data_IF_972325505964
#
_entry.id   IF_972325505964
#
_cell.length_a   1.000
_cell.length_b   1.000
_cell.length_c   1.000
_cell.angle_alpha   90.00
_cell.angle_beta   90.00
_cell.angle_gamma   90.00
#
_symmetry.space_group_name_H-M   'P 1'
#
loop_
_entity.id
_entity.type
_entity.pdbx_description
1 polymer ?
#
# COMPACT_ATOMS: atom_id res chain seq x y z
N UNK A 1 17.98 -4.51 9.13
CA UNK A 1 17.95 -4.86 10.36
C UNK A 1 16.86 -6.06 10.45
N UNK A 2 16.59 -7.01 11.20
CA UNK A 2 15.90 -8.08 11.64
C UNK A 2 15.02 -7.23 12.16
N UNK A 3 13.37 -7.33 11.86
CA UNK A 3 12.52 -7.02 12.37
C UNK A 3 12.49 -7.44 13.87
N UNK A 4 12.33 -6.30 15.07
CA UNK A 4 12.12 -6.01 16.10
C UNK A 4 10.76 -6.68 16.42
N UNK A 5 10.36 -7.48 16.98
CA UNK A 5 9.24 -7.61 17.99
C UNK A 5 8.71 -6.17 18.63
N UNK A 6 7.55 -5.64 18.02
CA UNK A 6 7.36 -4.54 18.58
C UNK A 6 5.74 -4.77 19.17
N UNK A 7 6.30 -4.70 20.94
CA UNK A 7 5.24 -5.15 21.57
C UNK A 7 4.00 -4.27 21.26
N UNK A 8 3.36 -4.28 20.76
CA UNK A 8 2.19 -2.87 20.79
C UNK A 8 1.05 -3.45 21.29
N UNK A 9 0.54 -3.23 22.07
CA UNK A 9 -0.72 -3.08 22.42
C UNK A 9 -1.81 -2.76 22.02
N UNK A 10 -2.52 -4.04 21.15
CA UNK A 10 -3.75 -3.77 20.28
C UNK A 10 -4.63 -2.88 20.14
N UNK A 11 -4.22 -1.84 19.59
CA UNK A 11 -4.92 -1.00 19.37
C UNK A 11 -6.34 -0.93 18.07
N UNK A 12 -7.69 -2.12 19.06
CA UNK A 12 -8.69 -2.63 18.69
C UNK A 12 -9.76 -0.47 18.11
N UNK A 13 -8.94 0.08 17.29
CA UNK A 13 -9.18 1.19 16.70
C UNK A 13 -10.47 1.00 15.76
N UNK A 14 -11.59 1.09 16.26
CA UNK A 14 -12.85 0.76 15.62
C UNK A 14 -13.05 1.73 14.46
N UNK A 15 -12.28 1.44 12.82
CA UNK A 15 -12.92 2.67 11.76
C UNK A 15 -14.62 2.62 11.70
N UNK A 16 -14.94 3.90 11.86
CA UNK A 16 -16.10 4.08 11.96
C UNK A 16 -16.56 4.44 10.40
N UNK A 17 -17.23 3.11 10.04
CA UNK A 17 -17.55 2.61 8.14
C UNK A 17 -19.02 3.19 8.88
N UNK A 18 -19.51 4.22 7.54
CA UNK A 18 -20.44 4.62 7.67
C UNK A 18 -21.85 3.20 7.47
N UNK A 19 -22.79 3.53 8.21
CA UNK A 19 -23.51 2.63 8.38
C UNK A 19 -24.69 2.71 6.50
N UNK A 20 -24.67 3.82 5.99
CA UNK A 20 -25.58 3.93 5.03
C UNK A 20 -24.24 4.63 3.95
N UNK A 21 -24.03 3.66 2.79
CA UNK A 21 -23.21 4.32 1.96
C UNK A 21 -23.56 5.28 1.10
N UNK A 22 -21.98 6.21 0.41
CA UNK A 22 -22.60 7.51 0.32
C UNK A 22 -23.28 7.68 -1.48
N UNK A 23 -24.08 8.44 -1.48
CA UNK A 23 -24.57 8.59 -2.79
C UNK A 23 -23.57 7.83 -4.28
N UNK A 24 -24.18 7.36 -4.62
CA UNK A 24 -23.58 6.42 -5.99
C UNK A 24 -22.50 5.48 -5.82
N UNK A 25 -22.50 4.84 -4.71
CA UNK A 25 -21.96 4.17 -4.15
C UNK A 25 -23.17 2.15 -4.08
N UNK A 26 -22.39 1.47 -4.44
CA UNK A 26 -23.62 0.25 -4.63
C UNK A 26 -22.93 -1.28 -4.07
N UNK A 27 -22.95 -1.74 -2.92
CA UNK A 27 -22.50 -3.04 -3.04
C UNK A 27 -22.33 -3.96 -4.14
N UNK A 28 -20.69 -4.74 -4.35
CA UNK A 28 -20.80 -5.60 -5.44
C UNK A 28 -22.09 -6.81 -4.73
N UNK A 29 -22.44 -7.56 -6.01
CA UNK A 29 -22.92 -8.62 -5.42
C UNK A 29 -22.43 -9.99 -4.93
N UNK A 30 -23.33 -10.95 -4.82
CA UNK A 30 -22.55 -12.47 -4.48
C UNK A 30 -21.06 -12.50 -3.84
N UNK A 31 -20.84 -11.21 -3.39
CA UNK A 31 -19.22 -11.10 -2.59
C UNK A 31 -18.96 -12.35 -1.93
N UNK A 32 -17.52 -13.19 -2.12
CA UNK A 32 -17.15 -13.95 -0.93
C UNK A 32 -17.33 -13.04 0.43
N UNK A 33 -17.52 -13.72 0.90
CA UNK A 33 -17.33 -13.16 3.34
C UNK A 33 -15.62 -13.30 3.13
N UNK A 34 -15.00 -12.24 4.17
CA UNK A 34 -13.94 -12.14 4.47
C UNK A 34 -13.55 -13.00 5.54
N UNK A 35 -13.01 -13.61 5.40
CA UNK A 35 -12.36 -14.66 6.18
C UNK A 35 -11.07 -14.76 7.10
N UNK A 36 -10.17 -14.03 7.92
CA UNK A 36 -9.11 -13.81 8.09
C UNK A 36 -7.98 -14.93 7.85
N UNK A 37 -8.74 -16.49 8.32
CA UNK A 37 -8.50 -17.56 8.43
C UNK A 37 -7.96 -18.31 7.59
N UNK A 38 -8.64 -17.60 6.49
CA UNK A 38 -8.50 -18.22 5.16
C UNK A 38 -7.96 -17.39 4.22
N UNK A 39 -8.01 -16.23 4.47
CA UNK A 39 -7.72 -14.88 3.52
C UNK A 39 -6.48 -14.27 3.72
N UNK A 40 -5.75 -14.82 4.89
CA UNK A 40 -4.71 -13.71 4.87
C UNK A 40 -3.49 -14.89 5.48
N UNK A 41 -1.37 -14.60 4.91
CA UNK A 41 -0.86 -15.41 5.04
C UNK A 41 0.12 -14.81 6.13
N UNK A 42 -0.18 -13.21 6.24
CA UNK A 42 0.45 -12.12 7.33
C UNK A 42 2.25 -12.96 7.38
N UNK A 43 2.61 -13.24 6.05
CA UNK A 43 4.42 -13.83 6.78
C UNK A 43 4.88 -12.10 6.68
N UNK A 44 5.55 -11.67 8.00
CA UNK A 44 6.33 -10.23 8.05
C UNK A 44 7.51 -10.51 7.14
N UNK A 45 8.09 -9.15 6.55
CA UNK A 45 9.16 -9.47 5.56
C UNK A 45 10.53 -9.42 6.67
N UNK A 46 11.63 -10.04 6.33
CA UNK A 46 12.67 -10.54 6.91
C UNK A 46 13.64 -9.39 7.34
N UNK A 47 13.61 -8.01 6.51
CA UNK A 47 14.55 -6.78 6.34
C UNK A 47 13.57 -6.26 6.46
N UNK A 48 13.69 -4.78 7.39
CA UNK A 48 13.48 -3.39 6.91
C UNK A 48 14.47 -2.32 7.12
N UNK A 49 14.18 -1.54 6.34
CA UNK A 49 15.30 -0.59 6.17
C UNK A 49 15.10 0.82 6.93
N UNK A 50 15.86 1.42 7.38
CA UNK A 50 15.67 2.46 8.40
C UNK A 50 15.94 3.67 7.68
N UNK A 51 15.30 4.99 8.57
CA UNK A 51 15.40 6.52 8.33
C UNK A 51 16.85 6.47 8.29
N UNK A 52 18.08 6.09 9.58
CA UNK A 52 19.54 6.51 9.06
C UNK A 52 19.95 6.13 8.31
N UNK A 53 19.59 4.73 7.67
CA UNK A 53 20.52 4.05 6.51
C UNK A 53 19.98 5.02 5.63
N UNK A 54 19.23 5.69 5.19
CA UNK A 54 18.97 6.41 4.57
C UNK A 54 19.62 7.74 4.50
N UNK A 55 20.38 8.08 5.66
CA UNK A 55 20.84 9.50 5.91
C UNK A 55 20.24 10.40 6.64
N UNK A 56 19.08 10.21 7.09
CA UNK A 56 18.42 11.17 8.33
C UNK A 56 19.14 11.03 9.49
N UNK A 57 19.29 12.29 10.41
CA UNK A 57 19.78 12.73 11.21
C UNK A 57 18.71 12.50 12.70
N UNK A 58 19.37 11.80 13.72
CA UNK A 58 18.94 11.16 15.33
C UNK A 58 17.60 12.26 15.44
N UNK A 59 17.85 13.56 15.10
CA UNK A 59 16.81 14.69 15.85
C UNK A 59 15.68 14.64 14.25
N UNK A 60 15.97 14.41 13.38
CA UNK A 60 14.81 13.94 12.33
C UNK A 60 14.01 13.12 12.50
N UNK A 61 14.84 11.91 12.73
CA UNK A 61 14.21 10.28 13.09
C UNK A 61 13.43 10.58 14.45
N UNK A 62 13.84 11.20 15.46
CA UNK A 62 12.68 11.94 16.65
C UNK A 62 11.69 12.02 16.23
N UNK A 63 11.80 13.12 15.52
CA UNK A 63 10.18 13.62 14.62
C UNK A 63 8.99 12.90 13.96
N UNK A 64 9.56 11.75 13.69
CA UNK A 64 8.74 11.18 12.60
C UNK A 64 8.27 10.04 13.54
N UNK A 65 7.14 9.40 13.01
CA UNK A 65 6.20 8.45 13.27
C UNK A 65 6.78 7.02 13.60
N UNK A 66 7.68 6.75 12.98
CA UNK A 66 8.60 5.73 13.23
C UNK A 66 10.21 5.78 12.55
N UNK A 67 11.41 5.00 13.09
CA UNK A 67 12.50 4.91 12.73
C UNK A 67 12.80 4.07 11.25
N UNK A 68 11.62 3.59 10.79
CA UNK A 68 11.39 2.49 9.44
C UNK A 68 10.98 3.53 8.22
N UNK A 69 11.94 3.58 7.37
CA UNK A 69 11.28 3.86 5.89
C UNK A 69 10.73 2.74 5.18
N UNK A 70 11.53 1.69 4.62
CA UNK A 70 10.60 0.73 4.20
C UNK A 70 11.09 -0.44 4.18
N UNK A 71 10.40 -1.63 4.22
CA UNK A 71 10.22 -3.12 4.19
C UNK A 71 10.74 -3.80 2.84
N UNK A 72 11.19 -4.77 2.78
CA UNK A 72 10.83 -5.76 2.05
C UNK A 72 9.76 -6.14 1.59
N UNK A 73 9.58 -6.96 0.37
CA UNK A 73 8.52 -7.10 0.04
C UNK A 73 7.94 -8.68 0.79
N UNK A 74 6.58 -8.37 1.63
CA UNK A 74 6.09 -10.01 2.19
C UNK A 74 4.60 -10.24 1.92
N UNK A 75 4.23 -11.49 2.13
CA UNK A 75 2.94 -12.00 2.24
C UNK A 75 2.12 -11.57 3.20
N UNK A 76 0.82 -11.16 2.41
CA UNK A 76 -0.16 -10.74 3.69
C UNK A 76 -0.96 -11.47 3.09
N UNK A 77 -1.46 -12.22 2.14
CA UNK A 77 -2.56 -12.55 1.18
C UNK A 77 -2.41 -14.22 1.38
N UNK A 78 -3.23 -14.96 1.48
CA UNK A 78 -3.09 -16.66 1.16
C UNK A 78 -3.38 -16.76 -0.06
N UNK A 79 -2.75 -17.86 -0.44
CA UNK A 79 -3.60 -18.08 -2.26
C UNK A 79 -5.39 -17.90 -2.31
N UNK A 80 -6.13 -18.17 -1.76
CA UNK A 80 -7.26 -17.91 -1.82
C UNK A 80 -7.32 -16.64 -1.82
N UNK A 81 -6.84 -16.03 -0.71
CA UNK A 81 -7.38 -14.46 -0.13
C UNK A 81 -6.35 -13.61 -1.64
N UNK A 82 -5.61 -13.72 -2.33
CA UNK A 82 -4.34 -13.65 -3.43
C UNK A 82 -6.13 -13.38 -4.66
N UNK A 83 -6.02 -14.73 -4.88
CA UNK A 83 -7.28 -15.01 -6.06
C UNK A 83 -8.76 -13.97 -5.49
N UNK A 84 -8.85 -14.23 -4.92
CA UNK A 84 -10.71 -13.45 -4.65
C UNK A 84 -9.94 -11.24 -4.62
N UNK A 85 -8.79 -11.24 -3.85
CA UNK A 85 -8.38 -9.55 -4.36
C UNK A 85 -8.44 -9.39 -5.88
N UNK A 86 -7.90 -10.44 -6.56
CA UNK A 86 -7.57 -10.41 -8.43
C UNK A 86 -8.89 -9.83 -8.82
N UNK A 87 -9.33 -10.95 -8.24
CA UNK A 87 -11.14 -11.37 -8.87
C UNK A 87 -12.00 -9.87 -8.43
N UNK A 88 -11.81 -9.32 -7.21
CA UNK A 88 -12.36 -7.83 -6.67
C UNK A 88 -11.91 -6.63 -7.28
N UNK A 89 -10.20 -6.86 -7.14
CA UNK A 89 -9.87 -5.56 -8.99
C UNK A 89 -10.23 -5.79 -9.79
N UNK A 90 -10.49 -6.77 -10.61
CA UNK A 90 -11.12 -6.82 -11.59
C UNK A 90 -12.54 -6.50 -11.99
N UNK A 91 -13.22 -6.78 -11.14
CA UNK A 91 -14.72 -6.22 -10.97
C UNK A 91 -14.71 -4.92 -10.54
N UNK A 92 -14.33 -4.15 -9.73
CA UNK A 92 -13.66 -2.88 -9.82
C UNK A 92 -13.03 -1.89 -10.46
N UNK A 93 -12.52 -2.79 -11.46
CA UNK A 93 -12.17 -1.45 -12.92
C UNK A 93 -12.83 -1.35 -14.10
N UNK A 94 -14.31 -1.46 -13.65
CA UNK A 94 -15.48 -1.12 -14.14
C UNK A 94 -15.50 0.69 -13.41
N UNK A 95 -15.32 0.62 -12.29
CA UNK A 95 -15.53 2.20 -11.54
C UNK A 95 -13.88 3.06 -11.74
N UNK A 96 -12.99 2.58 -12.34
CA UNK A 96 -11.67 3.57 -13.05
C UNK A 96 -12.61 4.81 -13.23
N UNK A 97 -11.57 5.90 -12.19
CA UNK A 97 -11.97 7.68 -13.36
C UNK A 97 -10.20 8.10 -13.17
N UNK A 98 -10.38 9.00 -13.89
CA UNK A 98 -8.92 9.99 -13.82
C UNK A 98 -8.50 10.56 -12.52
N UNK A 99 -7.42 9.73 -12.04
CA UNK A 99 -6.76 10.58 -10.77
C UNK A 99 -5.93 12.25 -11.04
N UNK A 100 -6.54 12.99 -11.38
CA UNK A 100 -5.75 14.13 -11.27
C UNK A 100 -4.84 14.08 -12.86
N UNK A 101 -3.82 14.33 -12.76
CA UNK A 101 -2.93 14.63 -14.02
C UNK A 101 -1.61 13.48 -14.07
N UNK A 102 -2.00 12.26 -12.77
CA UNK A 102 -0.99 11.75 -12.40
C UNK A 102 -0.99 10.32 -12.88
N UNK A 103 -2.41 9.69 -12.16
CA UNK A 103 -2.78 8.63 -12.76
C UNK A 103 -3.90 8.57 -13.58
N UNK A 104 -3.98 7.76 -15.02
CA UNK A 104 -4.95 7.42 -15.51
C UNK A 104 -6.41 6.87 -14.71
N UNK A 105 -6.53 5.76 -14.60
CA UNK A 105 -7.11 4.73 -13.92
C UNK A 105 -6.77 4.33 -12.39
N UNK A 106 -7.61 5.07 -11.80
CA UNK A 106 -7.91 5.06 -10.25
C UNK A 106 -9.29 4.80 -9.51
N UNK A 107 -8.96 3.67 -8.69
CA UNK A 107 -10.43 3.29 -8.18
C UNK A 107 -10.71 4.23 -6.56
N UNK A 108 -10.84 5.00 -6.13
CA UNK A 108 -11.08 5.71 -4.96
C UNK A 108 -12.55 4.86 -4.20
N UNK A 109 -12.81 4.84 -3.15
CA UNK A 109 -13.94 4.53 -2.44
C UNK A 109 -14.06 2.50 -2.94
N UNK A 110 -13.46 1.82 -2.99
CA UNK A 110 -13.26 0.35 -2.97
C UNK A 110 -14.38 0.13 -1.86
N UNK A 111 -13.83 0.24 -0.90
CA UNK A 111 -14.61 -0.49 0.31
C UNK A 111 -15.97 -0.31 0.64
N UNK A 112 -16.60 1.10 -0.66
CA UNK A 112 -17.82 1.36 -0.76
C UNK A 112 -18.35 0.51 -1.29
N UNK A 113 -17.77 -0.02 -2.07
CA UNK A 113 -18.25 -1.20 -3.25
C UNK A 113 -18.27 -2.86 -2.82
N UNK A 114 -16.74 -3.19 -2.41
CA UNK A 114 -16.12 -4.51 -1.95
C UNK A 114 -16.61 -4.40 -0.36
N UNK A 115 -17.24 -4.97 0.40
CA UNK A 115 -17.06 -5.72 1.57
C UNK A 115 -16.09 -6.44 1.98
N UNK A 116 -15.81 -7.64 0.91
CA UNK A 116 -14.54 -8.44 1.20
C UNK A 116 -13.11 -7.53 1.51
N UNK A 117 -13.09 -6.78 0.18
CA UNK A 117 -12.08 -5.42 0.64
C UNK A 117 -11.89 -4.24 1.54
N UNK A 118 -13.51 -4.12 2.08
CA UNK A 118 -13.36 -3.48 3.56
C UNK A 118 -13.05 -3.95 4.78
N UNK A 119 -13.30 -5.20 4.58
CA UNK A 119 -13.02 -6.08 5.83
C UNK A 119 -11.49 -6.48 5.95
N UNK A 120 -10.87 -6.75 4.64
CA UNK A 120 -9.76 -6.83 4.30
C UNK A 120 -8.88 -5.20 5.23
N UNK A 121 -9.46 -4.27 4.44
CA UNK A 121 -8.52 -2.65 4.93
C UNK A 121 -8.72 -2.52 6.23
N UNK A 122 -9.68 -3.18 6.70
CA UNK A 122 -10.07 -2.69 7.95
C UNK A 122 -9.75 -3.73 9.26
N UNK A 123 -9.26 -4.95 9.11
CA UNK A 123 -8.40 -6.29 9.53
C UNK A 123 -7.60 -5.59 10.75
N UNK A 124 -8.31 -6.20 11.65
CA UNK A 124 -7.40 -6.00 13.20
C UNK A 124 -5.98 -6.89 13.03
N UNK A 125 -6.05 -8.09 12.85
CA UNK A 125 -4.95 -8.78 12.26
C UNK A 125 -3.97 -7.94 11.22
N UNK A 126 -4.29 -7.26 10.17
CA UNK A 126 -3.27 -7.11 9.44
C UNK A 126 -2.74 -5.70 10.10
N UNK A 127 -3.45 -4.82 10.59
CA UNK A 127 -3.47 -3.67 11.46
C UNK A 127 -2.59 -4.37 12.32
N UNK A 128 -1.95 -5.34 13.66
CA UNK A 128 -1.35 -6.16 13.78
C UNK A 128 0.12 -6.12 13.67
N UNK A 129 -0.07 -6.23 12.29
CA UNK A 129 1.07 -7.26 11.39
C UNK A 129 1.42 -5.86 10.83
N UNK A 130 0.93 -5.14 10.35
CA UNK A 130 1.42 -3.43 10.06
C UNK A 130 2.09 -2.90 11.15
N UNK A 131 1.46 -2.61 12.28
CA UNK A 131 1.85 -2.00 13.25
C UNK A 131 3.39 -2.74 13.57
N UNK A 132 3.54 -4.08 13.90
CA UNK A 132 4.66 -4.58 14.20
C UNK A 132 5.97 -4.33 13.16
N UNK A 133 5.53 -3.91 11.59
CA UNK A 133 6.78 -3.83 11.13
C UNK A 133 7.07 -2.70 11.01
N UNK A 134 5.80 -1.31 10.85
CA UNK A 134 6.20 -0.12 11.44
C UNK A 134 6.76 0.52 12.52
N UNK A 135 6.91 -0.48 13.01
CA UNK A 135 7.24 -0.72 15.15
C UNK A 135 6.27 0.64 15.63
N UNK A 136 5.54 1.27 15.26
CA UNK A 136 4.64 2.13 15.94
C UNK A 136 3.38 1.88 15.88
N UNK A 137 2.44 2.21 16.94
CA UNK A 137 1.18 2.16 16.57
C UNK A 137 0.08 2.84 15.28
N UNK A 138 -0.64 2.02 15.04
CA UNK A 138 -1.41 2.77 13.65
C UNK A 138 -2.43 2.00 13.38
N UNK A 139 -3.47 2.67 12.81
CA UNK A 139 -5.18 2.68 12.70
C UNK A 139 -5.14 2.73 11.53
N UNK A 140 -5.65 1.91 10.57
CA UNK A 140 -6.99 2.17 9.19
C UNK A 140 -6.82 3.77 9.00
N UNK A 141 -6.34 4.31 7.37
CA UNK A 141 -6.95 5.78 7.38
C UNK A 141 -8.12 5.60 7.79
N UNK A 142 -8.86 7.18 8.67
CA UNK A 142 -10.09 7.52 8.83
C UNK A 142 -11.18 7.73 7.81
N UNK A 143 -10.88 7.98 6.55
CA UNK A 143 -11.63 8.28 5.61
C UNK A 143 -11.69 6.89 4.63
N UNK A 144 -12.99 6.46 4.69
CA UNK A 144 -12.96 4.81 3.94
C UNK A 144 -13.09 5.22 2.41
N UNK A 145 -12.86 6.14 1.59
CA UNK A 145 -13.00 6.60 0.23
C UNK A 145 -11.82 6.59 -0.16
N UNK A 146 -10.71 6.23 1.05
CA UNK A 146 -9.08 6.37 0.68
C UNK A 146 -8.51 4.91 1.15
N UNK A 147 -9.18 3.94 1.58
CA UNK A 147 -9.30 2.75 2.11
C UNK A 147 -8.89 1.95 0.91
N UNK A 148 -7.95 1.15 0.44
CA UNK A 148 -7.95 0.23 -0.57
C UNK A 148 -8.11 1.07 -1.94
N UNK A 149 -7.37 2.08 -2.08
CA UNK A 149 -7.59 2.62 -3.52
C UNK A 149 -6.68 1.46 -4.15
N UNK A 150 -7.23 1.53 -5.73
CA UNK A 150 -6.26 0.78 -6.12
C UNK A 150 -6.26 1.58 -7.78
N UNK A 151 -4.70 1.44 -8.22
CA UNK A 151 -3.81 1.80 -9.36
C UNK A 151 -3.91 1.10 -10.15
N UNK A 152 -4.47 1.32 -11.73
CA UNK A 152 -4.58 0.04 -13.13
C UNK A 152 -3.69 0.79 -13.59
N UNK A 153 -3.54 -0.09 -14.74
CA UNK A 153 -2.50 0.14 -16.65
C UNK A 153 -3.22 1.36 -16.71
N UNK A 154 -2.62 2.42 -17.35
CA UNK A 154 -2.72 3.34 -18.15
C UNK A 154 -3.10 2.87 -19.50
N UNK A 155 -4.10 3.73 -20.52
CA UNK A 155 -4.32 3.06 -21.81
C UNK A 155 -3.47 2.84 -22.58
N UNK A 156 -2.39 3.30 -22.64
CA UNK A 156 -0.77 3.34 -23.23
C UNK A 156 0.15 2.57 -22.26
N UNK A 157 0.54 1.18 -22.94
CA UNK A 157 1.47 0.36 -21.79
C UNK A 157 2.51 0.79 -21.80
N UNK A 158 3.22 1.90 -22.42
CA UNK A 158 4.53 2.52 -22.64
C UNK A 158 4.72 3.68 -21.56
N UNK A 159 3.43 3.94 -20.82
CA UNK A 159 3.31 5.26 -19.83
C UNK A 159 3.26 4.62 -18.11
N UNK A 160 4.28 5.20 -17.64
CA UNK A 160 3.88 4.70 -15.91
C UNK A 160 2.40 4.68 -15.37
N UNK A 161 2.20 3.57 -15.03
CA UNK A 161 0.95 3.83 -13.88
C UNK A 161 0.78 5.23 -13.20
N UNK A 162 1.90 5.30 -12.50
CA UNK A 162 1.83 6.51 -11.44
C UNK A 162 2.98 7.15 -11.62
N UNK A 163 3.37 8.45 -11.33
CA UNK A 163 5.08 9.28 -11.22
C UNK A 163 5.41 9.18 -10.34
N UNK A 164 6.26 9.61 -10.33
CA UNK A 164 7.84 9.78 -8.68
C UNK A 164 7.26 10.42 -8.33
N UNK A 165 7.22 10.16 -7.36
CA UNK A 165 6.08 11.48 -5.63
C UNK A 165 6.62 11.44 -4.50
N UNK A 166 5.88 11.63 -3.72
CA UNK A 166 6.28 11.19 -2.45
C UNK A 166 4.89 11.62 -1.45
N UNK A 167 4.35 10.42 -0.92
CA UNK A 167 3.17 10.07 -0.37
C UNK A 167 3.01 11.16 0.85
N UNK A 168 1.81 11.20 0.87
CA UNK A 168 1.30 12.88 2.24
C UNK A 168 0.81 12.16 3.73
N UNK A 169 0.88 11.20 3.40
CA UNK A 169 0.45 9.88 4.89
C UNK A 169 1.74 9.77 5.48
N UNK A 170 1.94 9.48 6.52
CA UNK A 170 3.38 9.16 7.03
C UNK A 170 3.62 7.75 6.91
N UNK A 171 2.73 6.64 6.82
CA UNK A 171 2.76 5.40 6.65
C UNK A 171 1.60 4.60 5.64
N UNK A 172 2.42 3.94 4.19
CA UNK A 172 1.78 3.39 3.89
C UNK A 172 1.90 1.86 3.11
N UNK A 173 1.20 0.92 2.64
CA UNK A 173 1.72 0.03 2.16
C UNK A 173 1.01 -0.47 0.81
N UNK A 174 1.82 -0.55 -0.03
CA UNK A 174 1.42 -0.95 -1.36
C UNK A 174 1.20 -2.37 -1.86
N UNK A 175 0.13 -3.03 -2.14
CA UNK A 175 0.10 -4.79 -2.77
C UNK A 175 -0.01 -4.58 -3.92
N UNK A 176 0.82 -5.67 -4.60
CA UNK A 176 1.07 -5.46 -5.92
C UNK A 176 -0.17 -7.09 -6.38
N UNK A 177 -1.14 -6.33 -6.85
CA UNK A 177 -1.92 -7.86 -6.99
C UNK A 177 -2.11 -8.54 -7.91
N UNK A 178 -1.25 -8.13 -8.86
CA UNK A 178 -0.86 -9.13 -10.56
C UNK A 178 0.73 -9.38 -9.95
N UNK A 179 0.98 -10.59 -10.64
CA UNK A 179 2.27 -10.70 -10.35
C UNK A 179 2.83 -9.88 -11.23
N UNK A 180 4.04 -8.76 -10.86
CA UNK A 180 4.55 -8.04 -11.29
C UNK A 180 5.80 -8.71 -12.42
N UNK A 181 5.88 -10.20 -12.80
CA UNK A 181 6.86 -10.56 -13.36
C UNK A 181 6.43 -11.15 -15.07
N UNK A 182 4.59 -11.00 -14.77
CA UNK A 182 4.12 -10.96 -15.96
C UNK A 182 3.49 -9.80 -16.34
N UNK A 183 3.87 -8.74 -15.91
CA UNK A 183 3.94 -7.34 -16.38
C UNK A 183 4.60 -6.50 -17.53
N UNK A 184 4.15 -6.24 -18.61
CA UNK A 184 5.08 -5.74 -19.50
C UNK A 184 5.81 -4.09 -19.10
N UNK A 185 5.57 -3.87 -18.20
CA UNK A 185 6.22 -2.67 -17.69
C UNK A 185 5.37 -2.42 -16.18
N UNK A 186 5.60 -1.33 -15.87
CA UNK A 186 5.12 -0.74 -14.48
C UNK A 186 4.82 -1.33 -13.14
N UNK A 187 6.56 -1.14 -13.36
CA UNK A 187 7.46 -1.80 -12.01
C UNK A 187 7.32 -0.78 -10.97
N UNK A 188 7.48 -1.33 -9.94
CA UNK A 188 7.39 -0.59 -8.60
C UNK A 188 8.81 0.14 -8.08
N UNK A 189 8.92 1.00 -8.09
CA UNK A 189 10.71 1.84 -7.85
C UNK A 189 10.47 2.60 -6.81
N UNK A 190 11.28 2.69 -6.21
CA UNK A 190 11.38 3.49 -4.91
C UNK A 190 12.72 4.12 -4.89
N UNK A 191 13.25 5.40 -4.41
CA UNK A 191 14.29 5.99 -4.06
C UNK A 191 14.99 5.57 -2.40
N UNK A 192 16.18 5.64 -2.51
CA UNK A 192 16.79 5.06 -1.06
C UNK A 192 17.78 6.81 -1.42
N UNK A 193 16.59 7.30 -0.35
CA UNK A 193 17.19 8.58 -0.23
C UNK A 193 16.64 9.41 1.13
N UNK A 194 16.78 10.71 1.19
CA UNK A 194 15.84 11.36 1.60
C UNK A 194 14.82 12.26 0.77
N UNK A 195 13.94 13.03 1.76
CA UNK A 195 13.18 13.65 0.97
C UNK A 195 13.58 14.88 0.39
N UNK A 196 14.51 15.48 1.21
CA UNK A 196 14.44 16.80 0.90
C UNK A 196 16.33 16.12 -0.66
N UNK A 197 16.89 15.51 -0.65
CA UNK A 197 17.38 14.58 -1.94
C UNK A 197 16.88 14.39 -2.84
N UNK A 198 15.46 13.93 -3.10
CA UNK A 198 14.39 13.84 -3.86
C UNK A 198 13.86 15.08 -4.29
N UNK A 199 13.67 15.79 -3.46
CA UNK A 199 12.99 16.99 -3.88
C UNK A 199 13.81 18.17 -4.80
N UNK A 200 15.39 17.67 -4.23
CA UNK A 200 16.67 18.52 -4.98
C UNK A 200 16.83 18.19 -6.29
N UNK A 201 16.77 16.53 -6.51
CA UNK A 201 16.68 16.25 -7.66
C UNK A 201 15.58 16.51 -8.48
N UNK A 202 14.20 16.99 -8.23
CA UNK A 202 12.76 17.20 -8.95
C UNK A 202 13.25 18.53 -9.66
N UNK A 203 13.89 19.67 -8.94
CA UNK A 203 13.60 20.89 -8.95
C UNK A 203 14.77 21.32 -10.00
N UNK A 204 16.17 20.05 -10.34
CA UNK A 204 16.91 20.24 -10.86
C UNK A 204 16.86 19.19 -12.59
N UNK A 205 15.40 18.98 -12.36
CA UNK A 205 14.87 18.18 -13.18
C UNK A 205 15.81 17.06 -13.39
N UNK A 206 16.21 16.42 -12.71
CA UNK A 206 17.53 15.34 -12.47
C UNK A 206 16.23 14.05 -12.17
N UNK A 207 17.06 12.85 -12.76
CA UNK A 207 16.58 11.53 -12.63
C UNK A 207 17.08 11.55 -11.03
N UNK A 208 16.46 10.34 -10.45
CA UNK A 208 17.41 9.67 -9.34
C UNK A 208 18.64 8.99 -9.87
N UNK A 209 19.88 8.76 -9.11
CA UNK A 209 21.10 7.76 -9.65
C UNK A 209 20.15 5.96 -9.89
N UNK A 210 20.95 5.67 -11.11
CA UNK A 210 20.20 3.95 -11.01
C UNK A 210 20.90 3.45 -9.66
N UNK A 211 22.08 3.62 -9.01
CA UNK A 211 22.17 2.75 -8.10
C UNK A 211 21.49 2.87 -6.42
N UNK A 212 20.86 4.07 -6.71
CA UNK A 212 20.04 4.87 -5.70
C UNK A 212 18.18 4.60 -6.09
N UNK A 213 18.34 3.43 -6.76
CA UNK A 213 16.82 2.89 -7.14
C UNK A 213 16.36 1.70 -6.64
N UNK A 214 15.05 1.44 -6.13
CA UNK A 214 15.30 0.00 -6.09
C UNK A 214 14.10 -0.56 -6.65
N UNK A 215 14.01 -1.42 -7.33
CA UNK A 215 12.88 -2.10 -7.62
C UNK A 215 12.62 -3.57 -6.93
N UNK A 216 11.74 -3.56 -5.83
CA UNK A 216 12.05 -4.60 -5.35
C UNK A 216 11.48 -5.80 -5.98
N UNK A 217 12.23 -7.11 -5.92
CA UNK A 217 12.21 -8.73 -5.93
C UNK A 217 10.80 -8.80 -5.57
N UNK A 218 9.37 -9.01 -5.68
CA UNK A 218 8.35 -9.51 -5.34
C UNK A 218 8.63 -10.81 -4.97
N UNK A 219 7.98 -11.34 -4.43
CA UNK A 219 7.71 -13.15 -4.00
C UNK A 219 6.51 -13.25 -4.63
N UNK A 220 6.35 -14.10 -5.45
CA UNK A 220 5.21 -14.99 -6.82
C UNK A 220 4.30 -15.32 -5.88
N UNK A 221 3.02 -15.70 -6.66
CA UNK A 221 2.04 -15.82 -5.30
C UNK A 221 2.39 -17.47 -5.30
#
# INVERSE_FOLDING_TARGET
>A
MPVAHYDAPSMNIAVPFPEELPAGYEWLPNEIRFDPNKHLALEPPTCVITLAELGYSESEIESTATPFAASEPFRVLSDEGAKIMLQTAGTLRAYTKRGGNRIENIVRGGCYRSRWLRDLCISPEVTEVMANIYGTRIAPHTMPVHLGHMNFEPSNVNEAVDKWHHDTIPLDYVMMVTDPKKLPGGRFEYFLGTKEEAAALGAAGKTPPPDRIVAPDFPGP
#
